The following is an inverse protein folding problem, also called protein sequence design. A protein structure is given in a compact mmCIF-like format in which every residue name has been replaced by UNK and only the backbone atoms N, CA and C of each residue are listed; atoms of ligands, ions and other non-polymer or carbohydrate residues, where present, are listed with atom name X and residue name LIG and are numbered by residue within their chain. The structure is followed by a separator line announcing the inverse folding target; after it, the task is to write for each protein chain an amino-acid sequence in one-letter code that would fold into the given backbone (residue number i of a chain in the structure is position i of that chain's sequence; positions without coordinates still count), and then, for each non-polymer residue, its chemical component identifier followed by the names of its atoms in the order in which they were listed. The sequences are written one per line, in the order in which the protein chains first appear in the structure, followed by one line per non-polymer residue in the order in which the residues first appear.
data_IF_420572085043
#
_entry.id   IF_420572085043
#
_cell.length_a   1.000
_cell.length_b   1.000
_cell.length_c   1.000
_cell.angle_alpha   90.00
_cell.angle_beta   90.00
_cell.angle_gamma   90.00
#
_symmetry.space_group_name_H-M   'P 1'
#
loop_
_entity.id
_entity.type
_entity.pdbx_description
1 polymer ?
#
# COMPACT_ATOMS: atom_id res chain seq x y z
N UNK A 1 -7.14 -16.88 -16.21
CA UNK A 1 -5.43 -17.00 -16.60
C UNK A 1 -5.13 -15.55 -16.35
N UNK A 2 -4.36 -15.36 -15.00
CA UNK A 2 -3.84 -14.14 -14.35
C UNK A 2 -2.93 -13.38 -14.95
N UNK A 3 -3.06 -11.87 -15.57
CA UNK A 3 -2.46 -10.91 -16.19
C UNK A 3 -1.01 -11.48 -16.09
N UNK A 4 -0.60 -11.43 -15.32
CA UNK A 4 1.19 -11.83 -14.03
C UNK A 4 1.60 -13.13 -14.76
N UNK A 5 0.57 -14.01 -15.22
CA UNK A 5 1.06 -15.26 -15.15
C UNK A 5 2.41 -15.88 -15.85
N UNK A 6 3.23 -16.46 -15.29
CA UNK A 6 4.52 -16.69 -15.07
C UNK A 6 5.94 -15.88 -14.94
N UNK A 7 5.31 -15.11 -14.04
CA UNK A 7 5.97 -14.01 -13.44
C UNK A 7 5.88 -14.83 -11.92
N UNK A 8 7.71 -15.25 -11.60
CA UNK A 8 8.22 -15.69 -10.45
C UNK A 8 8.90 -15.06 -9.07
N UNK A 9 8.14 -14.66 -7.99
CA UNK A 9 8.98 -14.34 -7.06
C UNK A 9 9.12 -14.53 -5.67
N UNK A 10 10.61 -14.58 -5.18
CA UNK A 10 11.10 -14.67 -4.07
C UNK A 10 10.67 -13.82 -3.07
N UNK A 11 9.86 -13.60 -2.26
CA UNK A 11 9.84 -12.46 -1.08
C UNK A 11 10.09 -12.71 0.03
N UNK A 12 10.88 -11.77 0.32
CA UNK A 12 11.84 -12.01 1.43
C UNK A 12 11.84 -11.07 2.67
N UNK A 13 10.67 -10.27 2.04
CA UNK A 13 10.44 -9.40 2.85
C UNK A 13 9.04 -9.34 4.20
N UNK A 14 8.93 -8.08 4.99
CA UNK A 14 8.29 -8.34 6.13
C UNK A 14 6.98 -7.32 6.57
N UNK A 15 6.12 -7.59 7.10
CA UNK A 15 5.55 -6.30 7.58
C UNK A 15 4.12 -6.21 6.85
N UNK A 16 4.48 -4.86 5.80
CA UNK A 16 3.43 -3.77 5.00
C UNK A 16 3.73 -3.54 3.70
N UNK A 17 4.80 -3.15 3.36
CA UNK A 17 5.14 -2.61 2.07
C UNK A 17 5.26 -3.87 1.33
N UNK A 18 6.52 -4.76 1.17
CA UNK A 18 7.17 -5.87 0.49
C UNK A 18 5.38 -6.91 0.62
N UNK A 19 5.25 -7.43 1.45
CA UNK A 19 4.42 -8.46 1.90
C UNK A 19 3.30 -7.60 0.46
N UNK A 20 2.49 -6.45 0.84
CA UNK A 20 1.36 -5.78 -0.08
C UNK A 20 1.60 -5.54 -1.44
N UNK A 21 3.11 -5.70 -1.88
CA UNK A 21 3.78 -5.48 -3.77
C UNK A 21 3.31 -6.72 -3.61
N UNK A 22 4.33 -8.04 -3.16
CA UNK A 22 4.03 -9.46 -3.61
C UNK A 22 2.72 -10.07 -2.95
N UNK A 23 1.65 -9.24 -2.42
CA UNK A 23 0.23 -9.80 -2.58
C UNK A 23 -0.24 -9.21 -3.53
N UNK A 24 -0.22 -8.12 -4.66
CA UNK A 24 -0.77 -7.60 -5.93
C UNK A 24 -0.29 -8.25 -6.89
N UNK A 25 1.05 -8.48 -7.03
CA UNK A 25 1.56 -10.02 -7.54
C UNK A 25 1.06 -10.72 -7.93
N UNK A 26 0.81 -11.72 -6.54
CA UNK A 26 0.13 -13.01 -6.17
C UNK A 26 -1.68 -12.81 -7.00
N UNK A 27 -2.37 -11.58 -6.58
CA UNK A 27 -3.37 -11.57 -6.99
C UNK A 27 -3.63 -11.35 -8.73
N UNK A 28 -2.65 -10.52 -9.13
CA UNK A 28 -2.58 -10.68 -10.49
C UNK A 28 -1.83 -11.70 -11.47
N UNK A 29 -2.08 -13.23 -10.72
CA UNK A 29 -1.84 -14.34 -11.21
C UNK A 29 0.08 -14.66 -11.45
N UNK A 30 0.88 -13.93 -10.57
CA UNK A 30 2.32 -14.09 -10.67
C UNK A 30 2.47 -15.59 -9.00
N UNK A 31 3.34 -16.61 -9.40
CA UNK A 31 3.90 -17.34 -8.68
C UNK A 31 4.64 -16.63 -7.31
N UNK A 32 4.52 -16.51 -6.10
CA UNK A 32 5.01 -16.14 -4.88
C UNK A 32 5.69 -16.80 -3.83
N UNK A 33 6.76 -17.04 -3.92
CA UNK A 33 7.07 -18.13 -2.35
C UNK A 33 7.44 -17.04 -1.49
N UNK A 34 7.07 -16.52 0.10
CA UNK A 34 7.28 -16.03 0.61
C UNK A 34 8.20 -17.08 2.16
N UNK A 35 9.23 -15.89 1.67
CA UNK A 35 10.51 -16.87 2.63
C UNK A 35 10.63 -16.37 4.15
N UNK A 36 10.03 -17.03 5.06
CA UNK A 36 10.37 -16.53 6.33
C UNK A 36 10.92 -17.13 7.34
N UNK A 37 11.24 -17.00 8.42
CA UNK A 37 11.84 -17.01 9.93
C UNK A 37 11.39 -17.39 10.98
N UNK A 38 11.53 -19.05 11.55
CA UNK A 38 10.01 -18.98 12.58
C UNK A 38 10.64 -18.24 13.76
N UNK A 39 11.69 -17.96 13.95
CA UNK A 39 12.91 -17.83 14.95
C UNK A 39 12.60 -15.97 15.12
N UNK A 40 12.34 -15.75 13.96
CA UNK A 40 12.31 -14.23 13.70
C UNK A 40 10.98 -13.88 12.63
N UNK A 41 9.57 -14.51 13.34
CA UNK A 41 8.40 -14.01 13.50
C UNK A 41 7.68 -12.82 12.62
N UNK A 42 7.22 -12.80 11.09
CA UNK A 42 6.89 -11.62 11.18
C UNK A 42 5.61 -10.98 12.28
N UNK A 43 6.00 -9.62 12.50
CA UNK A 43 4.71 -9.02 13.87
C UNK A 43 3.15 -9.03 12.86
N UNK A 44 3.09 -9.43 11.28
CA UNK A 44 1.95 -9.72 11.12
C UNK A 44 1.21 -10.62 11.28
N UNK A 45 2.26 -11.58 11.90
CA UNK A 45 1.53 -13.05 12.13
C UNK A 45 1.00 -12.79 13.75
N UNK A 46 1.55 -11.92 14.49
CA UNK A 46 1.05 -12.12 15.72
C UNK A 46 0.35 -10.56 16.62
N UNK A 47 -0.11 -9.96 15.44
CA UNK A 47 -1.20 -8.85 15.53
C UNK A 47 -2.40 -9.05 15.73
N UNK A 48 -2.78 -8.90 16.46
CA UNK A 48 -4.71 -9.34 16.36
C UNK A 48 -5.60 -8.29 15.60
N UNK A 49 -6.48 -8.81 15.42
CA UNK A 49 -7.43 -9.52 15.87
C UNK A 49 -7.17 -11.12 15.06
N UNK A 50 -7.32 -12.08 15.64
CA UNK A 50 -7.08 -13.40 14.91
C UNK A 50 -8.61 -14.17 14.56
N UNK A 51 -8.15 -15.50 13.86
CA UNK A 51 -9.32 -16.12 13.47
C UNK A 51 -9.51 -17.28 14.94
N UNK A 52 -10.39 -18.13 14.28
CA UNK A 52 -10.36 -19.63 14.92
C UNK A 52 -9.28 -20.22 15.33
N UNK A 53 -8.56 -20.02 14.14
CA UNK A 53 -6.98 -20.82 14.20
C UNK A 53 -6.27 -20.49 14.96
N UNK A 54 -6.26 -19.47 15.42
CA UNK A 54 -4.86 -18.38 15.93
C UNK A 54 -4.04 -17.72 14.71
N UNK A 55 -4.72 -17.21 13.79
CA UNK A 55 -4.19 -17.04 12.42
C UNK A 55 -4.58 -15.40 12.58
N UNK A 56 -3.92 -14.72 12.14
CA UNK A 56 -4.15 -12.94 12.09
C UNK A 56 -4.34 -12.74 11.08
N UNK A 57 -5.62 -12.30 11.05
CA UNK A 57 -6.41 -11.63 9.79
C UNK A 57 -5.73 -10.78 9.09
N UNK A 58 -4.38 -9.81 9.21
CA UNK A 58 -3.18 -8.71 8.41
C UNK A 58 -2.65 -9.65 7.86
N UNK A 59 -1.82 -10.77 8.73
CA UNK A 59 -1.21 -11.70 8.10
C UNK A 59 -1.67 -12.28 6.94
N UNK A 60 -2.86 -13.42 7.21
CA UNK A 60 -3.76 -13.84 5.94
C UNK A 60 -4.32 -12.93 4.84
N UNK A 61 -4.57 -11.36 5.33
CA UNK A 61 -4.78 -10.70 3.80
C UNK A 61 -3.61 -10.15 3.25
N UNK A 62 -2.27 -9.95 3.88
CA UNK A 62 -1.56 -9.26 3.17
C UNK A 62 -0.42 -10.95 2.42
N UNK A 63 -0.51 -11.94 2.78
CA UNK A 63 0.01 -12.97 2.09
C UNK A 63 -0.88 -13.78 1.14
N UNK A 64 -2.19 -13.90 0.97
CA UNK A 64 -2.96 -14.22 0.33
C UNK A 64 -2.35 -15.13 -0.88
N UNK A 65 -2.60 -15.98 -1.94
CA UNK A 65 -2.22 -16.80 -2.65
C UNK A 65 -0.94 -17.14 -3.07
N UNK A 66 -0.19 -16.75 -1.76
CA UNK A 66 1.44 -16.86 -1.71
C UNK A 66 1.52 -18.31 -1.19
N UNK A 67 2.64 -19.04 -1.76
CA UNK A 67 3.69 -20.15 -0.87
C UNK A 67 4.31 -19.62 0.22
N UNK A 68 4.19 -20.03 1.23
CA UNK A 68 5.34 -19.96 2.94
C UNK A 68 5.89 -21.06 2.84
N UNK A 69 7.73 -20.74 2.80
CA UNK A 69 8.52 -21.76 3.21
C UNK A 69 9.32 -20.69 4.35
N UNK A 70 10.14 -22.06 4.94
CA UNK A 70 11.04 -21.21 6.17
C UNK A 70 12.17 -21.68 5.83
N UNK A 71 13.11 -20.21 5.91
CA UNK A 71 14.65 -20.89 5.70
C UNK A 71 15.34 -20.08 6.56
N UNK A 72 16.23 -20.85 7.49
CA UNK A 72 17.50 -20.32 8.55
C UNK A 72 18.81 -19.52 7.68
N UNK A 73 18.53 -18.23 7.03
CA UNK A 73 19.29 -17.84 5.84
C UNK A 73 20.46 -17.19 6.45
N UNK A 74 20.86 -18.25 7.69
CA UNK A 74 22.15 -18.01 8.67
C UNK A 74 23.02 -19.45 8.10
N UNK A 75 21.82 -20.41 7.96
CA UNK A 75 22.72 -21.56 6.93
C UNK A 75 23.30 -21.51 5.69
N UNK A 76 24.50 -22.18 5.17
CA UNK A 76 24.91 -22.26 3.83
C UNK A 76 24.00 -22.79 3.26
N UNK A 77 23.21 -24.12 3.78
CA UNK A 77 22.24 -24.96 2.91
C UNK A 77 21.23 -24.59 2.67
N UNK A 78 20.63 -23.30 3.35
CA UNK A 78 19.46 -22.18 3.15
C UNK A 78 19.88 -21.47 2.37
N UNK A 79 21.28 -20.61 1.97
CA UNK A 79 21.66 -19.81 0.72
C UNK A 79 21.67 -20.95 -0.08
N UNK A 80 22.37 -22.30 -0.40
CA UNK A 80 21.78 -22.70 -1.45
C UNK A 80 20.76 -23.23 -2.12
N UNK A 81 19.52 -23.08 -1.10
CA UNK A 81 18.05 -23.27 -1.48
C UNK A 81 17.74 -22.03 -2.29
N UNK A 82 18.11 -21.02 -1.66
CA UNK A 82 17.63 -19.86 -2.42
C UNK A 82 18.32 -19.48 -3.69
N UNK A 83 19.35 -19.95 -3.72
CA UNK A 83 20.50 -19.92 -5.29
C UNK A 83 19.68 -20.74 -5.78
N UNK A 84 19.06 -21.55 -5.74
CA UNK A 84 18.40 -22.73 -6.75
C UNK A 84 17.27 -22.23 -7.09
N UNK A 85 16.35 -21.80 -6.30
CA UNK A 85 15.36 -20.89 -6.45
C UNK A 85 15.56 -19.78 -7.53
N UNK A 86 16.62 -19.20 -7.48
CA UNK A 86 16.60 -18.06 -8.67
C UNK A 86 16.74 -17.92 -9.62
N UNK A 87 17.14 -19.43 -10.14
CA UNK A 87 17.46 -19.62 -11.09
C UNK A 87 15.67 -19.75 -12.14
N UNK A 88 14.26 -19.61 -11.24
CA UNK A 88 13.41 -20.20 -11.80
C UNK A 88 12.60 -18.86 -11.42
N UNK A 89 12.56 -18.64 -10.23
CA UNK A 89 11.73 -17.38 -9.34
C UNK A 89 12.95 -16.38 -9.33
N UNK A 90 12.54 -15.50 -10.80
CA UNK A 90 13.48 -14.47 -11.25
C UNK A 90 13.38 -12.76 -10.82
N UNK A 91 12.49 -12.53 -9.81
CA UNK A 91 12.12 -11.98 -9.41
C UNK A 91 12.46 -11.57 -7.47
N UNK A 92 13.10 -10.88 -6.96
CA UNK A 92 13.62 -10.71 -5.40
C UNK A 92 12.88 -9.43 -5.17
N UNK A 93 12.15 -9.68 -4.42
CA UNK A 93 11.52 -8.45 -3.40
C UNK A 93 12.21 -8.99 -1.91
N UNK A 94 12.85 -7.56 -1.49
CA UNK A 94 13.46 -7.41 0.64
C UNK A 94 13.34 -6.76 0.72
N UNK A 95 13.25 -6.58 2.38
CA UNK A 95 12.56 -5.65 2.99
C UNK A 95 13.43 -5.21 3.54
N UNK A 96 15.16 -5.96 4.06
CA UNK A 96 16.10 -5.57 5.15
C UNK A 96 16.82 -4.23 5.04
N UNK A 97 17.60 -4.11 6.22
CA UNK A 97 18.79 -3.12 5.81
C UNK A 97 19.68 -3.36 4.77
N UNK A 98 19.98 -1.84 4.41
CA UNK A 98 21.37 -2.27 3.28
C UNK A 98 22.30 -2.74 4.25
N UNK A 99 22.85 -4.15 3.07
CA UNK A 99 24.12 -4.83 3.59
C UNK A 99 23.74 -6.22 3.66
N UNK A 100 22.50 -6.56 4.43
CA UNK A 100 22.06 -7.62 5.36
C UNK A 100 22.10 -9.13 4.26
N UNK A 101 21.35 -8.78 3.12
CA UNK A 101 21.54 -9.75 1.61
C UNK A 101 22.98 -9.97 1.09
N UNK A 102 23.72 -9.06 1.36
CA UNK A 102 25.07 -8.92 0.78
C UNK A 102 25.84 -10.02 1.61
N UNK A 103 25.62 -9.76 2.63
CA UNK A 103 26.56 -10.38 4.06
C UNK A 103 26.19 -11.90 4.21
N UNK A 104 25.02 -11.94 3.71
CA UNK A 104 24.16 -13.20 3.63
C UNK A 104 24.82 -14.02 2.01
N UNK A 105 25.57 -13.39 1.52
CA UNK A 105 25.71 -14.22 -0.11
C UNK A 105 25.04 -14.02 -1.21
N UNK A 106 23.33 -13.67 -0.59
CA UNK A 106 22.14 -13.63 -1.72
C UNK A 106 21.67 -11.81 -2.16
N UNK A 107 23.03 -10.73 -1.89
CA UNK A 107 22.46 -9.59 -2.43
C UNK A 107 22.70 -9.63 -4.11
N UNK A 108 22.50 -8.38 -4.84
CA UNK A 108 22.40 -8.53 -6.17
C UNK A 108 23.20 -9.18 -7.26
N UNK A 109 24.47 -8.84 -6.60
CA UNK A 109 25.78 -8.59 -7.80
C UNK A 109 25.88 -10.37 -7.54
N UNK A 110 25.20 -10.90 -6.28
CA UNK A 110 25.74 -12.67 -6.32
C UNK A 110 24.95 -13.30 -7.36
N UNK A 111 23.72 -12.75 -7.10
CA UNK A 111 22.02 -13.20 -7.79
C UNK A 111 22.18 -13.01 -8.85
N UNK A 112 22.76 -11.87 -9.45
CA UNK A 112 23.10 -12.02 -10.84
C UNK A 112 24.24 -12.83 -11.56
N UNK A 113 24.83 -13.22 -11.21
CA UNK A 113 26.02 -14.28 -11.38
C UNK A 113 25.55 -15.31 -12.18
N UNK A 114 24.35 -15.96 -10.69
CA UNK A 114 23.79 -16.61 -11.32
C UNK A 114 22.39 -17.01 -12.16
N UNK A 115 22.06 -15.76 -12.28
CA UNK A 115 20.91 -15.47 -13.02
C UNK A 115 20.49 -13.76 -13.69
N UNK A 116 21.46 -13.61 -14.94
CA UNK A 116 21.88 -12.31 -14.92
C UNK A 116 20.22 -11.91 -15.41
N UNK A 117 19.64 -12.52 -15.61
CA UNK A 117 18.44 -11.78 -15.73
C UNK A 117 17.28 -11.04 -14.43
N UNK A 118 17.56 -11.60 -13.41
CA UNK A 118 17.01 -11.42 -11.88
C UNK A 118 16.73 -10.01 -11.95
N UNK A 119 15.36 -9.78 -11.55
CA UNK A 119 14.74 -8.31 -10.81
C UNK A 119 15.00 -8.52 -9.87
N UNK A 120 15.62 -7.61 -8.53
CA UNK A 120 15.72 -7.28 -7.60
C UNK A 120 15.33 -5.84 -6.78
N UNK A 121 14.67 -6.08 -6.18
CA UNK A 121 14.13 -5.01 -5.46
C UNK A 121 13.74 -4.99 -4.27
N UNK A 122 14.84 -3.86 -3.64
CA UNK A 122 15.47 -3.53 -2.44
C UNK A 122 14.17 -2.26 -1.76
N UNK A 123 13.01 -2.77 -0.60
CA UNK A 123 12.21 -1.77 -0.06
C UNK A 123 12.57 -1.11 1.08
N UNK A 124 13.00 0.08 1.81
CA UNK A 124 13.59 0.46 2.55
C UNK A 124 13.32 2.08 3.18
N UNK A 125 13.43 2.19 4.07
CA UNK A 125 12.89 3.43 4.29
C UNK A 125 13.21 5.09 4.06
N UNK A 126 15.14 4.91 3.82
CA UNK A 126 15.64 6.06 3.70
C UNK A 126 16.71 5.46 2.18
N UNK A 127 16.09 4.05 1.43
CA UNK A 127 17.47 4.01 0.74
C UNK A 127 18.67 3.58 0.79
N UNK A 128 19.28 2.50 -0.20
CA UNK A 128 20.25 2.11 -0.20
C UNK A 128 21.52 2.84 0.16
N UNK A 129 21.34 4.23 0.17
CA UNK A 129 22.83 5.08 0.07
C UNK A 129 22.47 6.39 1.09
N UNK A 130 23.11 7.58 1.36
CA UNK A 130 22.69 8.89 2.01
C UNK A 130 23.36 8.46 3.22
N UNK A 131 22.77 9.37 4.05
CA UNK A 131 23.22 9.42 5.80
C UNK A 131 22.44 8.66 6.51
N UNK A 132 21.10 8.36 5.73
CA UNK A 132 20.51 7.56 6.74
C UNK A 132 19.76 6.26 6.52
N UNK A 133 20.66 5.57 5.49
CA UNK A 133 20.76 4.22 4.77
C UNK A 133 20.31 3.23 5.77
N UNK A 134 21.04 3.40 7.05
CA UNK A 134 20.90 2.19 8.39
C UNK A 134 20.31 2.58 9.23
N UNK A 135 19.40 3.85 9.32
CA UNK A 135 18.59 4.46 10.18
C UNK A 135 17.16 3.16 10.00
N UNK A 136 16.90 3.16 11.75
CA UNK A 136 15.55 2.50 11.67
C UNK A 136 14.36 3.26 11.40
N UNK A 137 13.15 2.87 10.78
CA UNK A 137 11.93 3.99 10.48
C UNK A 137 10.66 3.07 10.75
N UNK A 138 9.34 3.82 10.74
CA UNK A 138 8.02 3.55 10.11
C UNK A 138 7.92 4.70 9.76
N UNK A 139 6.32 4.59 8.90
CA UNK A 139 5.34 5.67 7.89
C UNK A 139 5.64 6.78 8.54
N UNK A 140 5.22 6.90 9.68
CA UNK A 140 5.04 8.29 9.92
C UNK A 140 6.60 9.01 10.05
N UNK A 141 7.93 8.47 10.16
CA UNK A 141 9.27 9.01 10.17
C UNK A 141 9.02 9.18 8.81
N UNK A 142 9.08 8.44 7.61
CA UNK A 142 9.73 8.84 6.56
C UNK A 142 8.52 9.90 5.77
N UNK A 143 7.17 10.37 6.33
CA UNK A 143 6.20 11.22 6.27
C UNK A 143 6.31 12.51 6.32
N UNK A 144 7.21 12.42 7.79
CA UNK A 144 7.95 13.75 8.63
C UNK A 144 8.84 14.23 8.13
N UNK A 145 9.97 13.31 7.83
CA UNK A 145 11.39 13.68 6.81
C UNK A 145 10.73 14.12 5.41
N UNK A 146 9.97 13.47 4.67
CA UNK A 146 9.29 13.89 3.32
C UNK A 146 8.88 15.32 3.14
N UNK A 147 8.43 15.92 4.57
CA UNK A 147 8.42 17.38 4.22
C UNK A 147 6.23 17.19 4.71
N UNK A 148 5.75 16.37 3.93
CA UNK A 148 4.42 16.25 3.98
C UNK A 148 3.39 16.69 5.13
N UNK A 149 3.53 16.06 6.09
CA UNK A 149 3.16 16.38 7.30
C UNK A 149 2.81 17.28 7.85
N UNK A 150 3.99 18.60 7.95
CA UNK A 150 3.83 19.84 8.06
C UNK A 150 2.59 20.59 7.83
N UNK A 151 2.47 20.54 6.74
CA UNK A 151 1.07 21.73 5.54
C UNK A 151 0.14 20.76 5.99
N UNK A 152 -0.15 19.55 5.91
CA UNK A 152 -1.66 18.58 6.21
C UNK A 152 -1.89 18.33 7.67
N UNK A 153 -1.71 19.19 8.40
CA UNK A 153 -2.26 19.30 9.82
C UNK A 153 -3.53 20.53 10.21
N UNK A 154 -3.86 21.02 11.08
CA UNK A 154 -4.53 21.67 11.23
C UNK A 154 -3.59 23.07 12.08
N UNK A 155 -3.71 24.48 11.58
CA UNK A 155 -2.80 25.25 11.85
C UNK A 155 -3.04 24.81 13.39
N UNK A 156 -1.71 25.43 14.12
CA UNK A 156 -1.96 25.71 16.24
C UNK A 156 -1.67 24.02 16.33
N UNK A 157 -2.17 22.99 15.43
CA UNK A 157 -1.66 21.86 15.85
C UNK A 157 -1.27 20.76 15.39
N UNK A 158 -1.08 19.95 16.39
CA UNK A 158 0.57 18.56 16.06
C UNK A 158 0.14 18.44 14.38
N UNK A 159 0.67 17.36 13.81
CA UNK A 159 0.60 16.51 12.74
C UNK A 159 -0.50 15.20 13.37
N UNK A 160 -1.34 14.89 12.68
CA UNK A 160 -2.30 13.83 12.21
C UNK A 160 -1.40 12.46 12.30
N UNK A 161 -1.38 11.15 13.12
CA UNK A 161 -1.07 10.20 12.26
C UNK A 161 -2.45 9.71 11.47
N UNK A 162 -2.12 9.23 10.64
CA UNK A 162 -3.25 8.77 9.44
C UNK A 162 -3.45 7.52 9.60
N UNK A 163 -4.45 6.60 9.20
CA UNK A 163 -4.70 5.53 9.85
C UNK A 163 -4.95 4.57 8.45
N UNK A 164 -3.78 4.89 7.42
CA UNK A 164 -3.49 4.09 6.44
C UNK A 164 -2.13 4.77 6.58
N UNK A 165 -1.08 3.87 6.06
CA UNK A 165 0.32 4.05 6.20
C UNK A 165 0.71 3.94 5.00
N UNK A 166 0.74 5.65 4.75
CA UNK A 166 0.66 6.10 3.05
C UNK A 166 2.14 5.88 2.61
N UNK A 167 3.17 6.31 3.74
CA UNK A 167 4.73 6.04 3.09
C UNK A 167 5.06 4.33 2.70
N UNK A 168 5.11 3.70 3.52
CA UNK A 168 4.73 2.51 3.55
C UNK A 168 3.69 1.44 1.89
N UNK A 169 2.63 2.04 1.93
CA UNK A 169 1.66 1.81 0.84
C UNK A 169 2.37 2.46 -0.35
N UNK A 170 1.75 3.87 -0.25
CA UNK A 170 2.21 4.85 -1.60
C UNK A 170 4.10 4.61 -1.79
N UNK A 171 4.18 5.24 -0.86
CA UNK A 171 5.80 5.46 -1.28
C UNK A 171 6.71 3.64 -1.22
N UNK A 172 6.23 3.16 -0.69
CA UNK A 172 6.97 1.34 -0.36
C UNK A 172 6.04 0.53 -1.69
N UNK A 173 5.22 -0.20 -1.42
CA UNK A 173 4.34 -1.25 -2.77
C UNK A 173 4.29 -0.73 -3.56
N UNK A 174 3.46 0.37 -3.90
CA UNK A 174 3.39 1.06 -5.43
C UNK A 174 4.46 1.28 -6.01
N UNK A 175 5.30 1.59 -5.54
CA UNK A 175 6.63 2.07 -6.48
C UNK A 175 7.10 0.90 -6.59
N UNK A 176 7.50 -0.23 -5.54
CA UNK A 176 7.67 -1.56 -5.91
C UNK A 176 7.53 -2.05 -7.11
N UNK A 177 6.04 -2.30 -6.88
CA UNK A 177 4.95 -2.71 -8.20
C UNK A 177 5.92 -1.95 -9.53
N UNK A 178 5.55 -0.55 -9.46
CA UNK A 178 5.59 -0.28 -10.45
C UNK A 178 7.29 -0.45 -10.79
N UNK A 179 7.99 -0.29 -10.08
CA UNK A 179 9.55 -0.63 -10.55
C UNK A 179 9.89 -1.97 -11.04
N UNK A 180 9.46 -3.25 -10.45
CA UNK A 180 9.20 -4.31 -10.97
C UNK A 180 8.93 -4.47 -12.02
N UNK A 181 7.60 -4.13 -12.26
CA UNK A 181 7.17 -4.00 -13.78
C UNK A 181 6.97 -3.45 -14.70
N UNK A 182 8.17 -2.14 -14.34
CA UNK A 182 9.16 -1.69 -15.51
C UNK A 182 10.37 -2.28 -15.85
N UNK A 183 11.16 -2.67 -14.28
CA UNK A 183 12.21 -3.27 -15.46
C UNK A 183 11.65 -4.52 -15.71
N UNK A 184 10.91 -5.86 -15.81
CA UNK A 184 10.13 -6.66 -16.26
C UNK A 184 9.80 -6.71 -17.61
N UNK A 185 9.15 -4.94 -17.96
CA UNK A 185 9.07 -4.85 -19.44
C UNK A 185 10.53 -4.45 -19.99
N UNK A 186 11.65 -3.95 -19.55
CA UNK A 186 13.12 -3.60 -19.89
C UNK A 186 13.00 -4.83 -20.25
N UNK A 187 13.53 -6.04 -19.48
CA UNK A 187 14.32 -7.52 -19.46
C UNK A 187 13.31 -8.10 -20.77
N UNK A 188 12.08 -7.70 -21.05
CA UNK A 188 11.58 -8.58 -22.14
C UNK A 188 12.56 -8.28 -23.13
N UNK A 189 12.66 -6.42 -23.52
CA UNK A 189 13.38 -5.97 -24.48
C UNK A 189 14.94 -6.33 -24.88
N UNK A 190 15.42 -6.31 -23.27
CA UNK A 190 16.91 -6.52 -23.49
C UNK A 190 17.87 -8.05 -22.79
N UNK A 191 16.76 -8.74 -22.50
CA UNK A 191 17.29 -9.83 -21.89
C UNK A 191 17.92 -10.11 -20.32
N UNK A 192 18.28 -8.36 -19.74
CA UNK A 192 18.82 -8.27 -18.55
C UNK A 192 17.96 -7.83 -17.52
N UNK A 193 18.43 -8.31 -16.16
CA UNK A 193 17.76 -7.94 -15.01
C UNK A 193 18.13 -6.84 -14.73
N UNK A 194 17.40 -5.74 -13.27
CA UNK A 194 17.77 -4.57 -12.83
C UNK A 194 17.79 -4.48 -11.27
N UNK A 195 18.67 -3.86 -10.74
CA UNK A 195 18.44 -3.72 -8.97
C UNK A 195 17.76 -2.31 -9.21
N UNK A 196 16.42 -2.18 -8.40
CA UNK A 196 15.59 -1.21 -7.74
C UNK A 196 15.84 -1.27 -6.50
N UNK A 197 16.31 0.20 -5.93
CA UNK A 197 16.10 0.97 -4.83
C UNK A 197 15.03 1.48 -4.61
N UNK A 198 13.92 1.02 -3.83
CA UNK A 198 12.75 2.02 -2.97
C UNK A 198 13.08 2.38 -2.25
N UNK A 199 13.27 3.54 -1.78
CA UNK A 199 13.29 4.57 -0.04
C UNK A 199 11.97 4.87 -0.20
N UNK A 200 11.31 4.60 0.73
CA UNK A 200 9.56 5.06 1.24
C UNK A 200 9.75 6.24 1.51
N UNK A 201 10.76 7.35 1.56
CA UNK A 201 10.86 8.63 2.00
C UNK A 201 11.22 9.32 0.57
N UNK A 202 11.82 8.83 -0.22
CA UNK A 202 11.98 9.50 -1.53
C UNK A 202 10.74 9.59 -2.49
N UNK A 203 9.99 8.36 -2.17
CA UNK A 203 8.92 8.15 -3.16
C UNK A 203 7.96 9.23 -2.35
N UNK A 204 7.44 9.61 -1.06
CA UNK A 204 6.25 10.04 -0.39
C UNK A 204 7.00 12.11 -0.88
N UNK A 205 8.46 11.83 -0.91
CA UNK A 205 8.74 13.50 -1.30
C UNK A 205 8.51 13.58 -2.69
N UNK A 206 8.57 12.50 -3.48
CA UNK A 206 8.08 12.73 -4.73
C UNK A 206 6.79 13.10 -4.90
N UNK A 207 5.61 12.47 -3.64
CA UNK A 207 4.26 13.07 -4.04
C UNK A 207 3.95 14.58 -3.49
N UNK A 208 5.24 14.95 -3.46
CA UNK A 208 4.59 16.42 -3.25
C UNK A 208 4.97 17.77 -4.44
N UNK A 209 4.06 17.07 -5.60
CA UNK A 209 4.01 17.03 -6.68
C UNK A 209 3.51 18.74 -7.12
N UNK A 210 2.58 19.25 -6.37
CA UNK A 210 1.98 20.36 -6.38
C UNK A 210 2.39 21.83 -5.68
N UNK A 211 2.59 21.53 -4.17
CA UNK A 211 3.13 22.15 -3.58
C UNK A 211 4.59 21.95 -3.71
N UNK A 212 5.17 21.09 -3.21
CA UNK A 212 6.34 21.12 -3.21
C UNK A 212 7.32 21.63 -4.55
N UNK A 213 6.73 21.29 -5.90
CA UNK A 213 7.23 21.69 -7.09
C UNK A 213 6.97 23.65 -7.04
N UNK A 214 5.74 24.17 -6.83
CA UNK A 214 5.73 25.62 -6.15
C UNK A 214 6.60 26.16 -5.38
N UNK A 215 6.67 25.09 -4.65
CA UNK A 215 8.19 25.93 -3.41
C UNK A 215 9.57 25.69 -4.37
N UNK A 216 10.36 24.41 -4.48
CA UNK A 216 11.20 24.47 -5.10
C UNK A 216 11.45 25.51 -6.52
N UNK A 217 10.56 25.56 -7.78
CA UNK A 217 10.42 26.29 -8.53
C UNK A 217 10.21 27.56 -8.31
N UNK A 218 9.57 28.40 -7.39
CA UNK A 218 8.78 29.61 -7.38
C UNK A 218 9.23 30.08 -5.30
N UNK A 219 9.48 28.92 -5.04
CA UNK A 219 9.85 29.79 -3.24
C UNK A 219 8.63 29.83 -2.61
N UNK A 220 7.36 29.68 -2.90
CA UNK A 220 6.23 29.48 -2.14
C UNK A 220 6.41 28.31 -1.05
N UNK A 221 6.39 28.67 0.00
CA UNK A 221 6.40 27.66 1.13
C UNK A 221 5.09 27.07 1.16
N UNK A 222 4.83 25.93 1.48
CA UNK A 222 2.96 25.38 1.66
C UNK A 222 3.25 25.64 3.26
N UNK A 223 2.00 26.15 3.71
CA UNK A 223 1.35 26.66 5.21
C UNK A 223 0.13 25.56 5.38
N UNK A 224 0.32 25.29 6.68
CA UNK A 224 -0.99 24.11 7.12
C UNK A 224 -2.51 25.40 6.84
N UNK A 225 -3.31 24.74 6.27
CA UNK A 225 -4.77 25.44 5.84
C UNK A 225 -4.77 26.75 5.09
N UNK A 226 -3.51 27.04 4.08
CA UNK A 226 -3.51 28.14 3.59
C UNK A 226 -3.27 27.56 1.94
N UNK A 227 -3.09 26.58 1.86
CA UNK A 227 -3.45 25.84 0.31
C UNK A 227 -4.68 25.75 -0.08
N UNK A 228 -5.01 25.45 -1.37
CA UNK A 228 -6.33 25.63 -1.97
C UNK A 228 -6.76 23.33 -1.54
N UNK A 229 -6.03 22.95 -1.45
CA UNK A 229 -6.45 21.83 -1.32
C UNK A 229 -5.66 21.24 0.38
N UNK A 230 -5.79 22.23 1.06
CA UNK A 230 -5.72 21.61 2.61
C UNK A 230 -5.97 22.46 3.75
N UNK A 231 -6.77 23.20 3.32
CA UNK A 231 -8.09 24.19 4.17
C UNK A 231 -8.23 25.15 3.64
N UNK A 232 -7.21 25.77 3.05
CA UNK A 232 -6.98 27.06 2.39
C UNK A 232 -8.05 27.52 2.12
N UNK A 233 -9.23 27.04 1.17
CA UNK A 233 -10.34 27.13 0.69
C UNK A 233 -11.67 26.59 1.52
N UNK A 234 -12.57 26.63 0.91
CA UNK A 234 -13.65 25.57 1.10
C UNK A 234 -13.70 24.55 0.88
N UNK A 235 -12.33 23.86 0.44
CA UNK A 235 -12.64 22.60 0.11
C UNK A 235 -12.00 21.90 1.57
N UNK A 236 -12.91 21.38 1.95
CA UNK A 236 -12.49 21.11 2.99
C UNK A 236 -13.22 19.66 4.11
N UNK A 237 -13.42 19.57 5.23
CA UNK A 237 -14.47 18.92 5.78
C UNK A 237 -15.50 19.50 6.82
N UNK A 238 -16.79 19.49 6.74
CA UNK A 238 -17.77 20.00 7.69
C UNK A 238 -18.53 19.28 8.49
N UNK A 239 -18.55 19.76 9.66
CA UNK A 239 -19.66 18.57 10.30
C UNK A 239 -20.62 19.25 10.72
N UNK A 240 -21.41 18.34 10.35
CA UNK A 240 -22.94 18.21 10.84
C UNK A 240 -23.52 18.83 12.18
N UNK A 241 -24.77 18.93 12.33
CA UNK A 241 -25.39 19.33 13.49
C UNK A 241 -25.39 17.97 14.55
N UNK A 242 -25.71 16.87 14.26
CA UNK A 242 -25.13 15.54 15.21
C UNK A 242 -24.01 15.09 15.07
N UNK A 243 -22.75 15.81 14.94
CA UNK A 243 -21.34 15.67 14.77
C UNK A 243 -20.60 14.67 13.57
N UNK A 244 -21.45 14.54 12.93
CA UNK A 244 -20.81 13.58 11.44
C UNK A 244 -19.91 14.53 10.46
N UNK A 245 -19.61 14.21 9.43
CA UNK A 245 -18.55 14.66 8.24
C UNK A 245 -18.85 14.50 7.53
N UNK A 246 -19.13 15.88 6.19
CA UNK A 246 -18.70 15.82 4.98
C UNK A 246 -17.54 16.19 4.12
N UNK A 247 -17.15 15.67 3.32
CA UNK A 247 -15.96 16.15 2.62
C UNK A 247 -17.31 16.90 1.32
N UNK A 248 -16.23 18.11 0.86
CA UNK A 248 -16.68 19.22 0.25
C UNK A 248 -15.62 19.50 -1.11
N UNK A 249 -15.38 18.79 -2.32
CA UNK A 249 -14.92 19.05 -3.41
C UNK A 249 -15.20 20.10 -4.35
N UNK A 250 -16.05 21.05 -4.36
CA UNK A 250 -16.83 21.51 -5.24
C UNK A 250 -16.14 22.99 -6.07
N UNK A 251 -14.94 22.58 -6.56
CA UNK A 251 -14.24 23.83 -6.72
C UNK A 251 -14.52 24.26 -7.96
N UNK A 252 -14.50 23.51 -9.49
CA UNK A 252 -15.11 24.00 -10.44
C UNK A 252 -16.44 24.83 -10.62
N UNK A 253 -16.95 25.86 -10.86
CA UNK A 253 -17.73 26.79 -11.44
C UNK A 253 -19.38 25.93 -11.10
N UNK A 254 -19.10 24.87 -12.08
CA UNK A 254 -19.92 23.91 -12.04
C UNK A 254 -20.19 23.61 -10.84
N UNK A 255 -19.80 22.54 -10.08
CA UNK A 255 -19.72 22.25 -8.81
C UNK A 255 -20.17 22.96 -7.83
N UNK A 256 -19.64 24.28 -7.49
CA UNK A 256 -19.60 25.29 -6.52
C UNK A 256 -21.32 25.81 -6.70
N UNK A 257 -21.82 26.03 -7.95
CA UNK A 257 -23.12 26.26 -8.12
C UNK A 257 -24.14 25.45 -7.33
N UNK A 258 -24.27 23.55 -7.71
CA UNK A 258 -25.19 23.21 -7.00
C UNK A 258 -24.64 23.21 -5.55
N UNK A 259 -23.40 23.13 -4.86
CA UNK A 259 -22.94 23.02 -3.62
C UNK A 259 -24.21 24.03 -3.54
N UNK A 260 -23.66 25.30 -3.40
CA UNK A 260 -24.43 26.89 -2.94
C UNK A 260 -25.99 26.87 -3.35
N UNK A 261 -26.49 26.34 -3.95
CA UNK A 261 -28.06 25.92 -4.23
C UNK A 261 -28.15 24.70 -3.58
N UNK A 262 -27.53 23.90 -3.18
CA UNK A 262 -28.11 23.06 -2.26
C UNK A 262 -28.00 23.72 -0.92
N UNK A 263 -26.98 24.28 -0.19
CA UNK A 263 -26.53 25.07 1.09
C UNK A 263 -27.61 26.08 1.12
N UNK A 264 -28.43 26.36 0.25
CA UNK A 264 -28.90 27.68 0.32
C UNK A 264 -28.22 29.39 0.67
N UNK A 265 -27.13 29.03 -0.03
CA UNK A 265 -26.00 30.32 -0.11
C UNK A 265 -25.98 30.70 -1.52
N UNK A 266 -26.83 30.79 -2.73
CA UNK A 266 -26.74 31.71 -4.04
C UNK A 266 -25.99 32.38 -3.80
N UNK A 267 -25.76 33.84 -2.99
CA UNK A 267 -24.73 34.71 -3.33
C UNK A 267 -23.10 34.36 -3.16
N UNK A 268 -22.84 33.57 -2.80
CA UNK A 268 -21.60 32.94 -3.13
C UNK A 268 -21.22 32.06 -4.46
N UNK A 269 -22.40 32.33 -5.26
CA UNK A 269 -21.60 31.04 -5.99
C UNK A 269 -20.37 32.03 -6.96
N UNK A 270 -20.73 33.09 -7.60
CA UNK A 270 -19.34 33.65 -8.25
C UNK A 270 -18.33 33.77 -7.58
N UNK A 271 -17.85 33.32 -6.10
CA UNK A 271 -16.70 33.53 -5.59
C UNK A 271 -15.84 32.38 -6.06
N UNK A 272 -14.80 32.43 -6.23
CA UNK A 272 -13.70 31.46 -7.02
C UNK A 272 -12.90 31.20 -6.14
N UNK A 273 -12.15 30.06 -5.80
CA UNK A 273 -10.64 29.71 -5.29
C UNK A 273 -9.56 30.90 -5.44
N UNK A 274 -9.44 31.07 -6.77
CA UNK A 274 -8.33 32.56 -6.79
C UNK A 274 -9.16 33.59 -5.87
N UNK A 275 -9.93 33.66 -5.39
CA UNK A 275 -9.90 34.71 -4.38
C UNK A 275 -9.53 35.12 -3.51
N UNK A 276 -9.64 35.88 -2.82
CA UNK A 276 -8.55 36.47 -1.87
C UNK A 276 -8.43 35.65 -0.67
N UNK A 277 -7.78 35.32 -0.03
CA UNK A 277 -7.75 34.62 1.45
C UNK A 277 -8.85 34.80 2.41
N UNK A 278 -9.45 36.62 2.53
CA UNK A 278 -10.79 37.16 3.65
C UNK A 278 -11.65 36.35 2.52
N UNK A 279 -12.10 36.17 1.51
CA UNK A 279 -13.56 35.80 1.04
C UNK A 279 -13.84 34.24 0.60
N UNK A 280 -12.33 33.75 0.89
CA UNK A 280 -12.29 31.70 1.05
C UNK A 280 -12.68 32.11 2.28
N UNK A 281 -12.61 32.45 3.45
CA UNK A 281 -12.86 32.59 4.75
C UNK A 281 -14.24 32.32 5.04
N UNK A 282 -14.65 33.57 4.55
CA UNK A 282 -16.42 33.65 4.43
C UNK A 282 -16.94 33.14 3.94
N UNK A 283 -16.80 32.46 2.55
CA UNK A 283 -17.00 31.08 2.25
C UNK A 283 -17.40 29.84 3.12
N UNK A 284 -15.79 29.60 3.06
CA UNK A 284 -16.19 28.49 4.33
C UNK A 284 -16.71 28.83 5.18
N UNK A 285 -16.54 29.62 5.80
CA UNK A 285 -17.82 29.95 7.10
C UNK A 285 -19.24 30.05 7.01
N UNK A 286 -20.10 30.54 5.74
CA UNK A 286 -21.20 29.77 4.90
C UNK A 286 -20.89 28.77 5.35
N UNK A 287 -20.54 27.43 4.68
CA UNK A 287 -20.49 26.57 4.09
C UNK A 287 -20.49 25.50 5.27
N UNK A 288 -19.84 26.14 6.58
CA UNK A 288 -19.79 25.18 8.36
C UNK A 288 -21.05 25.45 8.73
N UNK A 289 -21.35 26.73 8.62
CA UNK A 289 -22.72 26.89 8.95
C UNK A 289 -23.89 26.63 8.47
N UNK A 290 -24.42 26.25 7.30
CA UNK A 290 -24.99 25.87 6.74
C UNK A 290 -25.22 24.22 7.00
N UNK A 291 -23.73 23.62 7.14
CA UNK A 291 -23.64 22.05 7.33
C UNK A 291 -24.46 22.27 8.92
N UNK A 292 -23.82 22.64 9.87
CA UNK A 292 -24.72 22.81 11.43
C UNK A 292 -26.33 22.61 11.00
N UNK A 293 -27.14 23.24 9.76
CA UNK A 293 -27.70 23.31 10.26
C UNK A 293 -28.77 22.12 10.13
N UNK A 294 -28.48 20.92 9.71
CA UNK A 294 -29.04 19.61 9.15
C UNK A 294 -28.68 18.50 9.78
N UNK A 295 -28.87 17.44 9.95
CA UNK A 295 -28.33 16.07 10.72
C UNK A 295 -27.55 15.44 9.64
N UNK A 296 -26.86 14.59 9.55
CA UNK A 296 -26.23 13.61 8.66
C UNK A 296 -27.17 13.15 7.72
N UNK A 297 -28.12 12.64 8.11
CA UNK A 297 -29.28 11.51 8.15
C UNK A 297 -30.01 12.83 6.71
N UNK A 298 -30.47 13.89 7.31
CA UNK A 298 -31.10 14.46 6.42
C UNK A 298 -30.08 15.54 5.42
N UNK A 299 -28.95 15.20 5.51
CA UNK A 299 -27.98 16.11 4.17
C UNK A 299 -27.74 14.73 3.22
N UNK A 300 -27.77 13.64 4.15
CA UNK A 300 -27.91 12.22 2.51
C UNK A 300 -28.70 12.47 2.02
N UNK A 301 -30.40 12.67 2.14
CA UNK A 301 -30.93 13.26 1.47
C UNK A 301 -30.75 14.19 0.32
N UNK A 302 -30.27 15.27 0.80
CA UNK A 302 -29.61 15.98 -0.23
C UNK A 302 -28.85 15.80 -1.00
N UNK A 303 -27.84 15.63 -0.37
CA UNK A 303 -26.26 14.68 -0.89
C UNK A 303 -26.30 13.39 -1.34
N UNK A 304 -27.69 12.85 -2.26
CA UNK A 304 -27.65 11.42 -2.85
C UNK A 304 -27.03 11.01 -4.01
N UNK A 305 -27.51 10.01 -4.83
CA UNK A 305 -27.00 9.36 -5.60
C UNK A 305 -26.32 10.29 -6.77
N UNK A 306 -27.90 11.22 -6.53
CA UNK A 306 -28.46 12.01 -8.61
C UNK A 306 -27.44 13.46 -8.49
N UNK A 307 -26.65 13.95 -6.93
CA UNK A 307 -25.92 14.91 -6.93
C UNK A 307 -24.62 14.76 -7.07
N UNK A 308 -24.35 15.82 -8.26
CA UNK A 308 -22.98 16.11 -8.74
C UNK A 308 -22.18 17.28 -8.47
N UNK A 309 -22.38 17.71 -7.24
CA UNK A 309 -21.85 18.82 -6.63
C UNK A 309 -20.40 18.76 -5.56
N UNK A 310 -20.15 17.21 -6.04
CA UNK A 310 -18.28 16.89 -5.34
C UNK A 310 -18.90 16.92 -3.90
N UNK A 311 -19.92 17.02 -3.07
CA UNK A 311 -20.00 16.33 -1.92
C UNK A 311 -19.95 15.32 -1.17
N UNK A 312 -19.66 14.50 -0.04
CA UNK A 312 -19.48 13.08 -0.19
C UNK A 312 -19.55 13.06 1.13
N UNK A 313 -20.18 12.19 2.33
CA UNK A 313 -19.79 11.75 3.30
C UNK A 313 -18.86 10.99 3.94
N UNK A 314 -17.98 11.74 5.59
CA UNK A 314 -17.15 10.80 5.48
C UNK A 314 -17.64 9.57 6.48
N UNK A 315 -17.92 8.66 5.61
CA UNK A 315 -18.15 6.83 6.26
C UNK A 315 -16.74 6.36 7.45
N UNK A 316 -17.95 5.96 8.36
CA UNK A 316 -16.91 4.70 8.49
C UNK A 316 -16.20 3.59 8.05
N UNK A 317 -15.88 2.84 8.54
CA UNK A 317 -15.24 1.27 7.23
C UNK A 317 -16.29 0.86 7.62
N UNK A 318 -17.05 -0.18 8.31
CA UNK A 318 -18.38 -0.80 8.41
C UNK A 318 -19.84 0.14 6.61
N UNK A 319 -19.42 1.01 7.40
CA UNK A 319 -20.42 1.90 6.55
C UNK A 319 -20.02 1.69 5.02
N UNK A 320 -18.51 2.13 4.67
CA UNK A 320 -17.80 2.29 3.74
C UNK A 320 -18.53 0.91 2.71
N UNK A 321 -18.09 -0.58 4.02
CA UNK A 321 -17.95 -2.07 3.10
C UNK A 321 -19.43 -2.28 2.98
N UNK A 322 -20.83 -0.81 3.20
CA UNK A 322 -22.00 -1.27 2.69
C UNK A 322 -23.04 -0.33 1.42
N UNK A 323 -21.76 0.46 0.77
CA UNK A 323 -21.62 1.48 0.19
C UNK A 323 -22.01 1.08 -0.83
N UNK A 324 -23.18 1.43 -1.99
CA UNK A 324 -23.93 1.10 -2.99
C UNK A 324 -22.60 0.80 -3.88
N UNK A 325 -21.38 1.86 -3.89
CA UNK A 325 -20.66 1.77 -4.76
C UNK A 325 -19.58 0.77 -5.31
N UNK A 326 -19.28 0.29 -3.77
CA UNK A 326 -17.90 -0.48 -3.77
C UNK A 326 -18.44 -1.80 -2.98
N UNK A 327 -19.91 -1.87 -3.29
CA UNK A 327 -20.37 -3.67 -2.93
C UNK A 327 -20.70 -3.52 -5.17
N UNK A 328 -21.12 -2.73 -5.58
CA UNK A 328 -21.11 -2.62 -7.32
C UNK A 328 -19.81 -3.11 -8.33
N UNK A 329 -19.14 -2.51 -7.16
CA UNK A 329 -17.35 -2.89 -7.84
C UNK A 329 -17.07 -3.80 -7.18
N UNK A 330 -17.53 -4.83 -6.51
CA UNK A 330 -17.01 -6.07 -5.45
C UNK A 330 -15.91 -5.82 -4.89
N UNK A 331 -15.80 -4.34 -4.28
CA UNK A 331 -14.19 -4.73 -3.34
C UNK A 331 -14.52 -5.14 -1.80
N UNK A 332 -15.06 -6.49 -1.73
CA UNK A 332 -14.92 -7.42 -0.57
C UNK A 332 -15.61 -8.99 -1.79
N UNK A 333 -14.32 -9.13 -1.53
CA UNK A 333 -14.37 -10.86 -2.05
C UNK A 333 -14.03 -12.16 -0.80
N UNK A 334 -14.12 -13.27 -1.00
CA UNK A 334 -14.29 -14.37 -0.44
C UNK A 334 -13.41 -15.30 -0.52
N UNK A 335 -12.49 -15.62 0.30
CA UNK A 335 -11.64 -16.35 -0.38
C UNK A 335 -11.48 -17.46 0.65
N UNK A 336 -10.85 -18.88 0.10
CA UNK A 336 -11.01 -19.74 0.27
C UNK A 336 -9.70 -20.12 1.31
N UNK A 337 -10.11 -20.78 2.99
CA UNK A 337 -8.78 -21.38 4.03
C UNK A 337 -8.89 -22.34 3.50
N UNK A 338 -7.62 -23.19 4.30
CA UNK A 338 -6.63 -24.61 3.89
C UNK A 338 -8.20 -25.64 4.89
N UNK A 339 -8.86 -25.51 5.44
CA UNK A 339 -9.96 -26.27 6.27
C UNK A 339 -11.10 -26.30 5.41
N UNK A 340 -11.32 -25.46 4.16
CA UNK A 340 -12.58 -25.78 3.36
C UNK A 340 -13.43 -24.39 3.22
N UNK A 341 -13.44 -23.75 4.91
CA UNK A 341 -13.96 -22.92 5.27
C UNK A 341 -13.58 -21.24 4.64
N UNK A 342 -14.17 -20.35 4.26
CA UNK A 342 -14.52 -18.86 3.66
C UNK A 342 -14.08 -17.60 4.53
N UNK A 343 -13.26 -17.08 3.92
CA UNK A 343 -13.00 -15.50 5.11
C UNK A 343 -12.82 -14.20 3.31
N UNK A 344 -13.56 -13.43 4.36
CA UNK A 344 -13.61 -12.11 3.50
C UNK A 344 -12.53 -11.22 3.81
N UNK A 345 -12.19 -10.40 2.63
CA UNK A 345 -10.91 -9.82 2.23
C UNK A 345 -11.22 -8.49 1.54
N UNK A 346 -10.38 -7.58 1.85
CA UNK A 346 -10.27 -6.75 0.71
C UNK A 346 -9.92 -7.22 -0.87
N UNK A 347 -10.87 -6.29 -1.97
CA UNK A 347 -10.35 -7.12 -3.25
C UNK A 347 -9.14 -6.34 -3.38
N UNK A 348 -8.93 -7.03 -4.73
CA UNK A 348 -7.74 -5.86 -5.57
C UNK A 348 -8.44 -5.10 -6.26
N UNK A 349 -8.08 -3.63 -6.75
CA UNK A 349 -8.96 -2.48 -7.21
C UNK A 349 -8.67 -2.70 -8.52
N UNK A 350 -7.94 -3.47 -9.30
CA UNK A 350 -8.29 -3.49 -10.80
C UNK A 350 -9.06 -4.53 -11.49
N UNK A 351 -9.31 -3.94 -12.35
CA UNK A 351 -10.69 -4.18 -12.90
C UNK A 351 -10.40 -4.57 -14.70
N UNK A 352 -9.66 -5.44 -15.09
CA UNK A 352 -9.11 -5.61 -16.82
C UNK A 352 -10.30 -6.51 -17.37
N UNK A 353 -10.12 -6.05 -18.57
CA UNK A 353 -11.09 -6.35 -19.58
C UNK A 353 -10.36 -8.24 -20.29
N UNK A 354 -10.88 -9.26 -19.64
CA UNK A 354 -10.67 -10.61 -20.03
C UNK A 354 -9.49 -11.60 -18.89
N UNK A 355 -8.91 -10.24 -17.80
CA UNK A 355 -7.87 -11.04 -17.12
C UNK A 355 -8.62 -10.69 -15.39
N UNK A 356 -9.25 -10.89 -14.59
CA UNK A 356 -9.18 -10.42 -13.45
C UNK A 356 -8.00 -11.14 -12.26
N UNK A 357 -8.25 -10.56 -11.55
CA UNK A 357 -7.55 -10.76 -10.12
C UNK A 357 -8.02 -12.07 -9.35
N UNK A 358 -7.17 -12.81 -9.19
CA UNK A 358 -7.37 -14.00 -8.86
C UNK A 358 -7.13 -14.33 -7.41
N UNK A 359 -7.90 -15.26 -6.71
CA UNK A 359 -7.58 -15.18 -5.31
C UNK A 359 -7.76 -16.90 -4.69
N UNK A 360 -6.96 -17.41 -4.99
CA UNK A 360 -6.30 -18.71 -4.54
C UNK A 360 -6.75 -19.23 -3.24
N UNK A 361 -6.15 -18.71 -2.12
CA UNK A 361 -6.08 -19.44 -0.96
C UNK A 361 -5.79 -17.89 0.43
N UNK A 362 -6.10 -18.03 1.35
CA UNK A 362 -5.76 -16.89 2.86
C UNK A 362 -4.47 -16.72 2.64
N UNK A 363 -3.82 -16.68 3.77
CA UNK A 363 -2.46 -16.42 3.94
C UNK A 363 -2.14 -17.66 3.93
N UNK A 364 -1.11 -18.38 3.72
CA UNK A 364 -0.88 -19.85 4.35
C UNK A 364 -0.25 -19.70 5.62
N UNK A 365 -0.16 -20.88 6.31
CA UNK A 365 0.50 -21.22 7.74
C UNK A 365 2.19 -21.25 7.69
N UNK A 366 2.99 -21.00 8.52
CA UNK A 366 4.39 -20.72 8.25
C UNK A 366 4.65 -22.32 8.09
N UNK A 367 5.67 -21.88 7.02
CA UNK A 367 6.49 -22.77 6.85
C UNK A 367 5.53 -24.19 5.33
N UNK A 368 4.29 -23.94 4.95
CA UNK A 368 3.23 -24.62 4.59
C UNK A 368 3.83 -25.47 3.53
N UNK A 369 4.86 -24.80 2.82
CA UNK A 369 4.84 -25.19 1.03
C UNK A 369 6.23 -25.96 1.25
N UNK A 370 7.00 -25.64 2.80
CA UNK A 370 8.91 -26.41 2.42
C UNK A 370 8.73 -27.59 1.87
N UNK A 371 7.77 -28.54 2.04
CA UNK A 371 8.26 -29.79 1.79
C UNK A 371 7.51 -29.73 0.20
N UNK A 372 6.57 -28.81 -0.25
CA UNK A 372 6.39 -28.96 -1.66
C UNK A 372 7.30 -28.27 -2.81
N UNK A 373 8.08 -26.92 -2.31
CA UNK A 373 8.93 -26.52 -2.66
C UNK A 373 10.27 -27.03 -3.00
N UNK A 374 10.72 -28.05 -1.92
CA UNK A 374 11.75 -28.61 -2.30
C UNK A 374 12.09 -29.83 -2.95
N UNK A 375 10.91 -30.37 -2.73
CA UNK A 375 10.30 -31.33 -3.86
C UNK A 375 10.50 -31.00 -5.44
N UNK A 376 9.67 -29.66 -5.81
CA UNK A 376 10.35 -29.22 -7.15
C UNK A 376 11.71 -28.78 -7.42
N UNK A 377 12.56 -28.18 -6.29
CA UNK A 377 13.38 -28.24 -6.32
C UNK A 377 14.95 -29.65 -6.65
N UNK A 378 14.25 -30.45 -6.66
CA UNK A 378 15.06 -32.40 -6.83
C UNK A 378 15.59 -33.23 -5.15
N UNK A 379 15.10 -32.37 -4.10
CA UNK A 379 15.02 -33.06 -3.06
C UNK A 379 14.14 -34.17 -2.63
N UNK A 380 14.57 -35.02 -2.41
CA UNK A 380 13.71 -36.09 -1.86
C UNK A 380 13.43 -36.10 -0.16
N UNK A 381 12.53 -36.95 0.24
CA UNK A 381 11.80 -36.68 1.70
C UNK A 381 13.37 -37.43 2.69
N UNK A 382 14.24 -38.05 2.37
CA UNK A 382 15.24 -37.62 3.79
C UNK A 382 16.43 -36.62 3.29
N UNK A 383 16.32 -35.91 2.66
CA UNK A 383 17.16 -34.70 2.21
C UNK A 383 15.96 -33.66 2.85
N UNK A 384 14.91 -33.52 2.80
CA UNK A 384 14.12 -32.85 3.47
C UNK A 384 14.74 -32.93 5.13
N UNK A 385 13.87 -34.16 5.65
CA UNK A 385 13.73 -34.37 6.80
C UNK A 385 15.33 -33.88 7.73
N UNK A 386 16.56 -34.22 7.39
CA UNK A 386 17.49 -34.12 7.40
C UNK A 386 17.91 -32.43 7.28
N UNK A 387 17.02 -31.70 6.69
CA UNK A 387 17.18 -30.15 6.24
C UNK A 387 16.83 -29.66 7.85
N UNK A 388 15.44 -30.48 8.04
CA UNK A 388 14.65 -29.92 9.21
C UNK A 388 15.51 -30.00 10.68
N UNK A 389 16.32 -31.36 10.81
CA UNK A 389 17.09 -31.91 12.05
C UNK A 389 17.76 -31.33 12.06
N UNK A 390 18.99 -30.22 10.77
CA UNK A 390 19.77 -29.15 10.88
C UNK A 390 19.33 -27.92 11.43
N UNK A 391 18.18 -27.72 10.93
CA UNK A 391 17.38 -26.30 11.86
C UNK A 391 17.87 -25.59 10.26
N UNK A 392 18.12 -26.06 9.10
CA UNK A 392 18.04 -25.25 7.62
C UNK A 392 16.70 -24.36 7.50
N UNK A 393 15.52 -25.88 8.05
CA UNK A 393 14.35 -25.63 7.88
C UNK A 393 13.56 -25.59 9.33
N UNK A 394 13.16 -24.28 9.26
CA UNK A 394 12.57 -23.76 10.59
C UNK A 394 11.29 -24.01 10.98
#
# INVERSE_FOLDING_TARGET
MGILKGLKILDFSALLPGPMATMIFADLGADVIHVESSKRVDLTRIMPPYDDDHEAYIHQHLNRSKKSITLNLKSPEAIDIVKSLVQEYDVIIEGFRPGVMQRLGIGYEALKEINPKVIYCAITGYGQTGPYSNRPGHDNNYLSLAGVLDYSRHKDKKPVSMGVQLADIAGGTMHAAIGVLAAALHREKTGEGQFIDISMTDAVFSLNAMYGAAFIGGGRVPQPEQEILNGGSYYDFYKTKDGRFFSVGSLEPQFRKLLCEALDIPELIDNTFNDSYYTQIRFKEAVHDAFLSKTYEEWLEVFNEDFEGCVEPVLTFPEACEHPQLKAREMIVTIPKSDGTMQKQIASPFKFDGAQPEYKHVGAKLGEHNKEVLLSLGFDAEQIDALKEKGVLE
#
